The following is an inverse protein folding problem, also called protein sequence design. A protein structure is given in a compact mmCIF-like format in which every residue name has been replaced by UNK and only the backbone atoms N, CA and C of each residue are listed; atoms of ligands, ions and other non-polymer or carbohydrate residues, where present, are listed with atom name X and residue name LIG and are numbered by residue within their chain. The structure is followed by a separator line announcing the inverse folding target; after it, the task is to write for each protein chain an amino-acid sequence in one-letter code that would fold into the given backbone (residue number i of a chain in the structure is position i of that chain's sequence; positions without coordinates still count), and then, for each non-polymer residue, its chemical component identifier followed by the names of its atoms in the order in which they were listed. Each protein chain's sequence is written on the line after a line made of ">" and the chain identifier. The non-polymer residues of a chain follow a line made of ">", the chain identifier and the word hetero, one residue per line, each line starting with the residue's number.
data_IF_108858451278
#
_entry.id   IF_108858451278
#
_cell.length_a   1.000
_cell.length_b   1.000
_cell.length_c   1.000
_cell.angle_alpha   90.00
_cell.angle_beta   90.00
_cell.angle_gamma   90.00
#
_symmetry.space_group_name_H-M   'P 1'
#
loop_
_entity.id
_entity.type
_entity.pdbx_description
1 polymer ?
#
# COMPACT_ATOMS: atom_id res chain seq x y z
N UNK A 1 -14.16 4.44 1.79
CA UNK A 1 -12.49 5.16 1.05
C UNK A 1 -11.32 4.15 1.50
N UNK A 2 -10.58 4.17 0.25
CA UNK A 2 -9.78 3.04 0.13
C UNK A 2 -8.41 3.48 0.12
N UNK A 3 -7.49 3.28 0.75
CA UNK A 3 -5.96 3.71 0.40
C UNK A 3 -5.43 2.52 -0.19
N UNK A 4 -4.62 3.01 -1.56
CA UNK A 4 -3.43 2.52 -2.07
C UNK A 4 -2.44 3.07 -1.79
N UNK A 5 -1.44 2.17 -1.67
CA UNK A 5 0.27 2.72 -1.05
C UNK A 5 0.91 1.78 -1.52
N UNK A 6 1.73 2.61 -2.40
CA UNK A 6 2.93 2.10 -3.68
C UNK A 6 4.13 2.40 -2.37
N UNK A 7 5.28 1.93 -2.03
CA UNK A 7 6.63 2.05 -2.11
C UNK A 7 7.62 1.55 -2.82
N UNK A 8 8.11 2.45 -3.73
CA UNK A 8 9.12 2.17 -4.79
C UNK A 8 10.41 1.43 -4.35
N UNK A 9 10.62 2.44 -3.38
CA UNK A 9 12.27 1.79 -2.72
C UNK A 9 12.19 2.43 -0.76
N UNK A 10 12.53 1.05 -0.07
CA UNK A 10 12.71 1.40 1.15
C UNK A 10 12.23 0.15 1.64
N UNK A 11 11.15 0.06 3.14
CA UNK A 11 10.62 -1.02 3.88
C UNK A 11 8.81 -0.60 4.16
N UNK A 12 8.01 -1.32 3.66
CA UNK A 12 6.68 -0.90 4.04
C UNK A 12 6.52 -1.69 5.62
N UNK A 13 6.04 -0.70 6.44
CA UNK A 13 5.38 -1.89 7.76
C UNK A 13 4.19 -1.23 7.58
N UNK A 14 2.85 -2.03 8.53
CA UNK A 14 1.86 -1.37 8.36
C UNK A 14 1.50 -2.26 9.95
N UNK A 15 0.53 -1.52 10.77
CA UNK A 15 -0.26 -2.39 11.73
C UNK A 15 -1.88 -1.18 12.02
N UNK A 16 -2.77 -1.96 11.98
CA UNK A 16 -4.28 -1.63 12.03
C UNK A 16 -4.82 -2.07 13.68
N UNK A 17 -6.00 -1.56 13.86
CA UNK A 17 -6.97 -2.03 14.88
C UNK A 17 -8.33 -3.60 14.28
N UNK A 18 -7.91 -3.89 12.97
CA UNK A 18 -7.99 -4.97 12.97
C UNK A 18 -7.37 -6.37 13.53
N UNK A 19 -5.98 -5.98 13.96
CA UNK A 19 -4.94 -7.04 14.29
C UNK A 19 -3.47 -7.21 13.24
N UNK A 20 -3.81 -6.52 12.07
CA UNK A 20 -2.77 -7.12 11.08
C UNK A 20 -1.65 -6.20 11.52
N UNK A 21 -0.50 -6.56 11.32
CA UNK A 21 0.50 -6.00 11.52
C UNK A 21 1.89 -7.08 10.39
N UNK A 22 2.42 -6.00 9.46
CA UNK A 22 2.97 -6.66 8.56
C UNK A 22 4.57 -5.73 8.26
N UNK A 23 5.08 -6.32 7.66
CA UNK A 23 6.16 -5.68 7.19
C UNK A 23 6.72 -6.14 5.76
N UNK A 24 6.46 -5.66 4.81
CA UNK A 24 6.47 -6.08 3.39
C UNK A 24 7.39 -5.41 2.39
N UNK A 25 8.61 -6.50 1.09
CA UNK A 25 9.42 -5.99 0.90
C UNK A 25 9.11 -4.98 -0.47
N UNK A 26 10.04 -3.69 -1.03
CA UNK A 26 9.84 -2.99 -2.01
C UNK A 26 10.36 -3.25 -3.64
N UNK A 27 10.10 -2.85 -4.38
CA UNK A 27 8.83 -2.60 -4.60
C UNK A 27 7.60 -3.25 -4.07
N UNK A 28 6.24 -2.66 -3.99
CA UNK A 28 5.57 -3.35 -3.08
C UNK A 28 4.19 -2.85 -3.01
N UNK A 29 2.99 -2.79 -3.10
CA UNK A 29 1.88 -2.33 -2.72
C UNK A 29 0.71 -3.20 -1.49
N UNK A 30 0.66 -2.02 -1.03
CA UNK A 30 -0.06 -2.34 0.24
C UNK A 30 -1.66 -1.35 0.23
N UNK A 31 -2.80 -2.08 0.47
CA UNK A 31 -4.49 -1.80 0.18
C UNK A 31 -5.04 -2.05 1.07
N UNK A 32 -5.52 -1.02 1.50
CA UNK A 32 -6.68 -0.20 3.04
C UNK A 32 -8.20 -0.64 2.13
N UNK A 33 -8.98 -1.28 2.18
CA UNK A 33 -10.64 -1.34 2.55
C UNK A 33 -10.72 -0.25 3.51
N UNK A 34 -10.82 0.66 3.93
CA UNK A 34 -11.18 1.43 5.39
C UNK A 34 -12.45 1.40 5.95
N UNK A 35 -13.49 0.50 4.99
CA UNK A 35 -15.13 0.33 5.31
C UNK A 35 -15.72 1.24 6.01
N UNK A 36 -15.98 0.66 7.27
CA UNK A 36 -16.88 1.58 8.46
C UNK A 36 -16.22 2.20 8.98
N UNK A 37 -14.98 1.96 8.75
CA UNK A 37 -13.96 2.42 9.87
C UNK A 37 -12.17 1.64 10.11
N UNK A 38 -11.22 2.28 10.14
CA UNK A 38 -10.03 1.78 10.42
C UNK A 38 -9.10 3.00 11.30
N UNK A 39 -8.71 2.23 12.21
CA UNK A 39 -7.29 3.68 12.62
C UNK A 39 -6.07 2.39 12.46
N UNK A 40 -5.11 3.01 11.90
CA UNK A 40 -3.91 2.40 11.81
C UNK A 40 -2.74 3.28 11.66
N UNK A 41 -1.13 2.72 11.80
CA UNK A 41 -0.29 3.73 11.47
C UNK A 41 0.84 2.90 10.67
N UNK A 42 0.96 3.42 10.06
CA UNK A 42 2.14 3.18 8.44
C UNK A 42 3.73 3.87 9.05
N UNK A 43 4.32 2.92 8.75
CA UNK A 43 5.98 3.13 8.85
C UNK A 43 7.05 2.31 8.00
N UNK A 44 8.32 3.29 8.09
CA UNK A 44 9.01 2.85 7.39
C UNK A 44 10.62 3.26 7.71
N UNK A 45 10.89 3.06 8.49
CA UNK A 45 12.09 2.63 9.02
C UNK A 45 13.17 1.93 8.36
N UNK A 46 14.11 2.65 8.05
CA UNK A 46 15.07 2.28 6.30
C UNK A 46 16.33 2.68 7.13
N UNK A 47 17.20 2.41 7.23
CA UNK A 47 18.54 2.61 7.92
C UNK A 47 18.77 4.08 7.53
N UNK A 48 19.29 4.81 8.87
CA UNK A 48 20.18 6.34 8.52
C UNK A 48 20.66 6.70 7.32
N UNK A 49 19.99 6.90 6.68
CA UNK A 49 20.60 8.15 5.28
C UNK A 49 19.83 7.41 4.11
N UNK A 50 18.60 5.90 4.49
CA UNK A 50 18.05 5.81 3.46
C UNK A 50 16.99 6.65 3.20
N UNK A 51 16.47 7.26 1.81
CA UNK A 51 15.62 8.28 1.72
C UNK A 51 14.20 6.75 1.28
N UNK A 52 12.87 6.56 1.87
CA UNK A 52 11.91 6.02 1.19
C UNK A 52 11.29 6.81 0.19
N UNK A 53 10.58 5.88 -1.09
CA UNK A 53 10.11 6.50 -2.24
C UNK A 53 9.10 5.80 -2.24
N UNK A 54 7.35 6.61 -2.22
CA UNK A 54 6.56 6.00 -2.63
C UNK A 54 5.44 7.18 -2.58
N UNK A 55 4.34 6.55 -2.98
CA UNK A 55 3.04 7.58 -3.13
C UNK A 55 1.71 6.81 -2.50
N UNK A 56 0.92 7.51 -2.01
CA UNK A 56 -0.52 7.00 -1.31
C UNK A 56 -1.41 7.69 -2.07
N UNK A 57 -2.71 6.77 -2.74
CA UNK A 57 -3.48 7.57 -3.51
C UNK A 57 -4.84 6.90 -2.59
N UNK A 58 -5.56 7.48 -2.52
CA UNK A 58 -6.98 7.72 -1.71
C UNK A 58 -7.90 7.55 -2.52
N UNK A 59 -8.93 6.41 -2.62
CA UNK A 59 -9.97 6.31 -3.94
C UNK A 59 -11.44 6.44 -2.91
N UNK A 60 -11.98 7.23 -3.46
CA UNK A 60 -13.62 7.26 -2.81
C UNK A 60 -14.20 5.96 -3.47
N UNK A 61 -14.95 5.21 -2.48
CA UNK A 61 -16.30 4.20 -2.81
C UNK A 61 -17.00 4.12 -3.24
N UNK A 62 -18.29 3.78 -3.93
CA UNK A 62 -19.68 4.11 -4.07
C UNK A 62 -20.53 4.11 -2.67
N UNK A 63 -21.77 4.44 -2.78
CA UNK A 63 -22.10 4.83 -1.43
C UNK A 63 -22.60 3.62 -0.44
N UNK A 64 -22.75 2.10 -1.37
CA UNK A 64 -23.45 1.33 -0.79
C UNK A 64 -21.85 0.72 -0.02
N UNK A 65 -20.54 1.20 -0.32
CA UNK A 65 -19.60 0.57 0.30
C UNK A 65 -19.21 1.15 1.35
N UNK A 66 -19.74 2.53 1.73
CA UNK A 66 -19.04 3.16 2.65
C UNK A 66 -19.14 2.62 3.88
N UNK A 67 -19.86 1.72 4.32
CA UNK A 67 -19.95 1.06 5.62
C UNK A 67 -19.73 -0.58 5.62
N UNK A 68 -19.28 -0.66 4.28
CA UNK A 68 -18.98 -2.89 4.55
C UNK A 68 -17.60 -2.73 5.48
N UNK A 69 -17.48 -4.02 5.59
CA UNK A 69 -16.06 -4.49 6.92
C UNK A 69 -15.09 -4.03 6.71
N UNK A 70 -14.09 -3.49 7.06
CA UNK A 70 -12.58 -3.01 6.93
C UNK A 70 -12.08 -4.50 6.24
N UNK A 71 -10.99 -3.95 5.46
CA UNK A 71 -10.13 -5.14 4.96
C UNK A 71 -8.38 -4.83 4.56
N UNK A 72 -7.73 -5.67 4.50
CA UNK A 72 -6.31 -4.64 4.09
C UNK A 72 -5.91 -5.95 3.22
N UNK A 73 -5.05 -6.16 2.73
CA UNK A 73 -3.42 -6.89 1.87
C UNK A 73 -2.71 -6.04 1.35
N UNK A 74 -1.59 -7.07 0.87
CA UNK A 74 -0.26 -6.58 0.18
C UNK A 74 0.28 -7.00 -0.82
N UNK A 75 0.61 -6.54 -1.73
CA UNK A 75 0.78 -7.36 -3.40
C UNK A 75 2.53 -7.07 -3.55
N UNK A 76 3.21 -7.87 -3.53
CA UNK A 76 4.58 -8.14 -3.98
C UNK A 76 5.01 -8.03 -5.61
N UNK A 77 6.23 -7.07 -5.47
CA UNK A 77 6.96 -6.99 -6.98
C UNK A 77 6.08 -7.81 -7.78
N UNK A 78 6.38 -9.27 -7.94
CA UNK A 78 6.42 -10.02 -8.90
C UNK A 78 4.44 -10.06 -9.32
N UNK A 79 3.65 -9.89 -8.48
CA UNK A 79 2.41 -9.94 -8.67
C UNK A 79 2.01 -8.37 -9.24
N UNK A 80 2.83 -6.99 -9.37
CA UNK A 80 2.80 -6.49 -10.25
C UNK A 80 2.93 -5.96 -11.56
N UNK A 81 2.56 -6.18 -12.42
CA UNK A 81 2.44 -6.31 -13.69
C UNK A 81 3.32 -4.81 -14.55
N UNK A 82 4.44 -5.43 -15.12
CA UNK A 82 5.38 -4.34 -15.33
C UNK A 82 4.61 -4.26 -17.34
N UNK A 83 5.29 -3.39 -17.96
CA UNK A 83 5.09 -3.34 -19.29
C UNK A 83 6.29 -2.28 -20.39
N UNK A 84 6.19 -3.15 -21.36
CA UNK A 84 7.33 -2.27 -21.99
C UNK A 84 6.36 -1.10 -22.85
N UNK A 85 7.10 0.19 -22.51
CA UNK A 85 6.78 1.80 -23.35
C UNK A 85 7.07 2.30 -24.33
N UNK A 86 8.45 1.65 -24.08
CA UNK A 86 9.64 1.61 -25.74
C UNK A 86 10.95 1.00 -24.98
N UNK A 87 11.72 1.11 -26.14
CA UNK A 87 13.34 0.16 -26.03
C UNK A 87 13.63 0.81 -24.49
N UNK A 88 13.49 -0.09 -23.52
CA UNK A 88 14.74 0.37 -22.19
C UNK A 88 13.71 0.97 -21.32
N UNK A 89 12.17 1.65 -21.47
CA UNK A 89 11.38 1.86 -20.75
C UNK A 89 10.25 1.50 -20.28
N UNK A 90 9.73 0.70 -19.00
CA UNK A 90 9.11 0.08 -18.36
C UNK A 90 8.23 1.07 -17.59
N UNK A 91 6.87 0.48 -17.33
CA UNK A 91 6.01 1.21 -16.27
C UNK A 91 5.23 -0.17 -15.68
#
# INVERSE_FOLDING_TARGET
>A
MDILSYIKTGVGRHGDSMGNRETFATPGMQWISCGSGIEHAEGGATRDGEVEKGFQIWLNVPASKKLADPAYGTEPASSIPTVELADGVQA
#
